data_IF_532724542285
#
_entry.id   IF_532724542285
#
_cell.length_a   1.000
_cell.length_b   1.000
_cell.length_c   1.000
_cell.angle_alpha   90.00
_cell.angle_beta   90.00
_cell.angle_gamma   90.00
#
_symmetry.space_group_name_H-M   'P 1'
#
loop_
_entity.id
_entity.type
_entity.pdbx_description
1 polymer ?
2 non-polymer ?
3 non-polymer ?
4 water ?
#
# COMPACT_ATOMS: atom_id res chain seq x y z
N UNK A 4 7.20 -34.95 15.71
CA UNK A 4 6.04 -35.81 15.34
C UNK A 4 6.10 -36.13 13.85
N UNK A 5 5.95 -37.41 13.51
CA UNK A 5 6.00 -37.85 12.12
C UNK A 5 4.80 -37.47 11.25
N UNK A 6 3.63 -37.32 11.87
CA UNK A 6 2.44 -36.95 11.11
C UNK A 6 2.33 -35.44 11.00
N UNK A 7 2.90 -34.74 11.97
CA UNK A 7 2.88 -33.28 11.98
C UNK A 7 3.67 -32.73 10.80
N UNK A 8 4.78 -33.40 10.48
CA UNK A 8 5.63 -32.97 9.37
C UNK A 8 4.89 -33.05 8.03
N UNK A 9 4.20 -34.17 7.80
CA UNK A 9 3.46 -34.34 6.56
C UNK A 9 2.27 -33.38 6.47
N UNK A 10 1.58 -33.18 7.59
CA UNK A 10 0.44 -32.27 7.61
C UNK A 10 0.87 -30.85 7.24
N UNK A 11 1.98 -30.40 7.81
CA UNK A 11 2.47 -29.05 7.54
C UNK A 11 2.87 -28.90 6.07
N UNK A 12 3.45 -29.95 5.51
CA UNK A 12 3.86 -29.91 4.12
C UNK A 12 2.65 -29.72 3.21
N UNK A 13 1.57 -30.45 3.50
CA UNK A 13 0.35 -30.34 2.70
C UNK A 13 -0.27 -28.96 2.85
N UNK A 14 -0.30 -28.47 4.09
CA UNK A 14 -0.85 -27.15 4.38
C UNK A 14 -0.09 -26.09 3.59
N UNK A 15 1.24 -26.16 3.64
CA UNK A 15 2.05 -25.19 2.92
C UNK A 15 1.84 -25.27 1.41
N UNK A 16 1.60 -26.47 0.90
CA UNK A 16 1.37 -26.63 -0.54
C UNK A 16 0.05 -25.98 -0.92
N UNK A 17 -0.98 -26.21 -0.12
CA UNK A 17 -2.29 -25.65 -0.41
C UNK A 17 -2.25 -24.13 -0.40
N UNK A 18 -1.47 -23.56 0.52
CA UNK A 18 -1.32 -22.11 0.59
C UNK A 18 -0.63 -21.62 -0.68
N UNK A 19 0.41 -22.34 -1.11
CA UNK A 19 1.12 -21.98 -2.33
C UNK A 19 0.15 -22.01 -3.51
N UNK A 20 -0.73 -23.00 -3.54
CA UNK A 20 -1.70 -23.11 -4.62
C UNK A 20 -2.70 -21.96 -4.63
N UNK A 21 -3.27 -21.64 -3.47
CA UNK A 21 -4.24 -20.54 -3.41
C UNK A 21 -3.56 -19.20 -3.73
N UNK A 22 -2.35 -19.00 -3.22
CA UNK A 22 -1.65 -17.75 -3.50
C UNK A 22 -1.24 -17.69 -4.97
N UNK A 23 -0.92 -18.84 -5.54
CA UNK A 23 -0.54 -18.90 -6.95
C UNK A 23 -1.69 -18.50 -7.85
N UNK A 24 -2.89 -18.98 -7.51
CA UNK A 24 -4.08 -18.65 -8.30
C UNK A 24 -4.36 -17.15 -8.21
N UNK A 25 -4.31 -16.59 -7.01
CA UNK A 25 -4.57 -15.17 -6.85
C UNK A 25 -3.52 -14.34 -7.59
N UNK A 26 -2.27 -14.79 -7.57
CA UNK A 26 -1.20 -14.09 -8.26
C UNK A 26 -1.39 -14.16 -9.77
N UNK A 27 -1.58 -15.38 -10.28
CA UNK A 27 -1.75 -15.59 -11.71
C UNK A 27 -2.87 -14.74 -12.30
N UNK A 28 -3.96 -14.59 -11.56
CA UNK A 28 -5.09 -13.83 -12.06
C UNK A 28 -5.04 -12.34 -11.76
N UNK A 29 -3.90 -11.88 -11.26
CA UNK A 29 -3.73 -10.47 -10.95
C UNK A 29 -4.58 -9.92 -9.81
N UNK A 30 -5.01 -10.80 -8.91
CA UNK A 30 -5.85 -10.38 -7.79
C UNK A 30 -5.02 -9.77 -6.67
N UNK A 31 -3.72 -10.02 -6.70
CA UNK A 31 -2.81 -9.49 -5.68
C UNK A 31 -1.38 -9.54 -6.19
N UNK A 32 -0.49 -8.86 -5.47
CA UNK A 32 0.94 -8.83 -5.78
C UNK A 32 1.65 -9.10 -4.48
N UNK A 33 2.54 -10.09 -4.48
CA UNK A 33 3.30 -10.45 -3.29
C UNK A 33 4.72 -9.92 -3.42
N UNK A 34 5.18 -9.19 -2.41
CA UNK A 34 6.53 -8.65 -2.40
C UNK A 34 7.10 -9.00 -1.04
N UNK A 35 8.03 -9.94 -1.03
CA UNK A 35 8.59 -10.37 0.23
C UNK A 35 7.48 -10.97 1.06
N UNK A 36 7.30 -10.44 2.27
CA UNK A 36 6.28 -10.92 3.19
C UNK A 36 5.01 -10.08 3.14
N UNK A 37 4.94 -9.16 2.19
CA UNK A 37 3.78 -8.28 2.08
C UNK A 37 2.94 -8.56 0.83
N UNK A 38 1.61 -8.51 0.99
CA UNK A 38 0.70 -8.72 -0.13
C UNK A 38 -0.11 -7.45 -0.39
N UNK A 39 -0.09 -6.97 -1.63
CA UNK A 39 -0.85 -5.77 -2.00
C UNK A 39 -2.03 -6.17 -2.86
N UNK A 40 -3.14 -5.46 -2.70
CA UNK A 40 -4.33 -5.76 -3.49
C UNK A 40 -5.27 -4.55 -3.50
N UNK A 41 -6.06 -4.43 -4.56
CA UNK A 41 -7.01 -3.32 -4.64
C UNK A 41 -8.39 -3.85 -5.00
N UNK A 42 -9.43 -3.11 -4.61
CA UNK A 42 -10.80 -3.49 -4.94
C UNK A 42 -11.21 -2.70 -6.18
N UNK A 43 -10.28 -1.90 -6.70
CA UNK A 43 -10.54 -1.11 -7.90
C UNK A 43 -11.30 0.18 -7.68
N UNK A 44 -11.72 0.45 -6.45
CA UNK A 44 -12.47 1.66 -6.15
C UNK A 44 -11.59 2.88 -5.92
N UNK A 45 -12.14 4.04 -6.25
CA UNK A 45 -11.44 5.31 -6.07
C UNK A 45 -12.24 6.15 -5.08
N UNK A 46 -11.72 6.27 -3.85
CA UNK A 46 -12.39 7.03 -2.79
C UNK A 46 -11.37 7.82 -1.97
N UNK A 47 -11.84 8.58 -0.98
CA UNK A 47 -10.91 9.37 -0.17
C UNK A 47 -10.13 8.55 0.85
N UNK A 48 -9.16 9.19 1.50
CA UNK A 48 -8.30 8.54 2.48
C UNK A 48 -9.04 7.81 3.60
N UNK A 49 -9.96 8.50 4.28
CA UNK A 49 -10.71 7.88 5.37
C UNK A 49 -11.45 6.63 4.90
N UNK A 50 -12.04 6.70 3.72
CA UNK A 50 -12.79 5.57 3.19
C UNK A 50 -11.87 4.39 2.89
N UNK A 51 -10.73 4.67 2.26
CA UNK A 51 -9.78 3.61 1.95
C UNK A 51 -9.34 2.88 3.21
N UNK A 52 -9.04 3.64 4.27
CA UNK A 52 -8.60 3.05 5.52
C UNK A 52 -9.66 2.08 6.05
N UNK A 53 -10.92 2.49 5.97
CA UNK A 53 -12.02 1.65 6.43
C UNK A 53 -12.10 0.37 5.60
N UNK A 54 -12.04 0.51 4.28
CA UNK A 54 -12.10 -0.64 3.38
C UNK A 54 -10.99 -1.63 3.69
N UNK A 55 -9.77 -1.14 3.86
CA UNK A 55 -8.67 -2.04 4.15
C UNK A 55 -8.82 -2.76 5.49
N UNK A 56 -9.17 -2.02 6.54
CA UNK A 56 -9.32 -2.65 7.85
C UNK A 56 -10.47 -3.66 7.85
N UNK A 57 -11.51 -3.40 7.07
CA UNK A 57 -12.66 -4.30 6.97
C UNK A 57 -12.20 -5.66 6.43
N UNK A 58 -11.24 -5.61 5.51
CA UNK A 58 -10.69 -6.81 4.88
C UNK A 58 -9.60 -7.47 5.72
N UNK A 59 -9.26 -6.85 6.85
CA UNK A 59 -8.24 -7.41 7.71
C UNK A 59 -6.84 -6.90 7.42
N UNK A 60 -6.75 -5.84 6.62
CA UNK A 60 -5.45 -5.28 6.29
C UNK A 60 -5.35 -3.81 6.63
N UNK A 61 -4.44 -3.11 5.95
CA UNK A 61 -4.23 -1.69 6.19
C UNK A 61 -3.93 -0.98 4.88
N UNK A 62 -4.04 0.35 4.89
CA UNK A 62 -3.74 1.12 3.70
C UNK A 62 -2.28 0.84 3.35
N UNK A 63 -2.01 0.59 2.08
CA UNK A 63 -0.67 0.27 1.64
C UNK A 63 0.36 1.37 1.86
N UNK A 64 1.56 0.97 2.24
CA UNK A 64 2.65 1.91 2.43
C UNK A 64 3.95 1.23 2.04
N UNK A 65 4.69 1.81 1.08
CA UNK A 65 5.95 1.21 0.65
C UNK A 65 7.09 1.58 1.59
N UNK A 66 7.87 0.59 1.99
CA UNK A 66 9.01 0.81 2.88
C UNK A 66 10.32 0.42 2.20
N UNK A 67 10.24 -0.05 0.96
CA UNK A 67 11.43 -0.43 0.20
C UNK A 67 11.17 -0.11 -1.27
N UNK A 68 12.22 0.00 -2.08
CA UNK A 68 12.02 0.31 -3.50
C UNK A 68 11.12 -0.72 -4.19
N UNK A 69 11.31 -1.99 -3.84
CA UNK A 69 10.54 -3.09 -4.41
C UNK A 69 9.05 -2.96 -4.10
N UNK A 70 8.73 -2.57 -2.87
CA UNK A 70 7.33 -2.39 -2.49
C UNK A 70 6.77 -1.18 -3.22
N UNK A 71 7.60 -0.15 -3.36
CA UNK A 71 7.14 1.06 -4.04
C UNK A 71 6.79 0.75 -5.49
N UNK A 72 7.66 -0.01 -6.15
CA UNK A 72 7.44 -0.38 -7.54
C UNK A 72 6.18 -1.23 -7.69
N UNK A 73 5.89 -2.05 -6.69
CA UNK A 73 4.70 -2.89 -6.75
C UNK A 73 3.43 -2.04 -6.71
N UNK A 74 3.36 -1.10 -5.76
CA UNK A 74 2.19 -0.25 -5.66
C UNK A 74 2.08 0.60 -6.93
N UNK A 75 3.22 1.06 -7.43
CA UNK A 75 3.23 1.88 -8.64
C UNK A 75 2.66 1.11 -9.84
N UNK A 76 2.96 -0.18 -9.91
CA UNK A 76 2.46 -1.00 -11.02
C UNK A 76 0.94 -1.09 -10.97
N UNK A 77 0.39 -1.05 -9.76
CA UNK A 77 -1.06 -1.11 -9.59
C UNK A 77 -1.65 0.24 -9.98
N UNK A 78 -0.99 1.32 -9.57
CA UNK A 78 -1.46 2.66 -9.91
C UNK A 78 -1.50 2.76 -11.44
N UNK A 79 -0.42 2.32 -12.07
CA UNK A 79 -0.31 2.36 -13.53
C UNK A 79 -1.40 1.51 -14.17
N UNK A 80 -1.59 0.30 -13.64
CA UNK A 80 -2.60 -0.63 -14.14
C UNK A 80 -3.99 0.01 -14.17
N UNK A 81 -4.36 0.70 -13.10
CA UNK A 81 -5.67 1.34 -13.01
C UNK A 81 -5.65 2.81 -13.41
N UNK A 82 -4.50 3.29 -13.88
CA UNK A 82 -4.33 4.68 -14.29
C UNK A 82 -4.96 5.67 -13.32
N UNK A 83 -4.55 5.59 -12.05
CA UNK A 83 -5.08 6.48 -11.03
C UNK A 83 -4.05 6.59 -9.91
N UNK A 84 -4.00 7.74 -9.24
CA UNK A 84 -3.08 7.95 -8.13
C UNK A 84 -3.54 7.12 -6.94
N UNK A 85 -2.61 6.80 -6.04
CA UNK A 85 -2.91 5.99 -4.87
C UNK A 85 -2.57 6.69 -3.56
N UNK A 86 -3.51 6.75 -2.62
CA UNK A 86 -3.19 7.36 -1.33
C UNK A 86 -2.34 6.33 -0.57
N UNK A 87 -1.28 6.79 0.09
CA UNK A 87 -0.41 5.88 0.84
C UNK A 87 -0.65 5.97 2.35
N UNK A 88 -0.19 4.96 3.07
CA UNK A 88 -0.37 4.92 4.51
C UNK A 88 0.54 5.81 5.34
N UNK A 89 0.38 7.12 5.20
CA UNK A 89 1.16 8.08 5.97
C UNK A 89 0.46 9.43 6.04
N UNK A 90 0.76 10.20 7.08
CA UNK A 90 0.17 11.52 7.27
C UNK A 90 1.23 12.46 7.81
N UNK A 91 1.07 13.76 7.55
CA UNK A 91 2.04 14.76 7.98
C UNK A 91 2.08 15.02 9.48
N UNK A 92 3.29 15.25 9.98
CA UNK A 92 3.52 15.55 11.39
C UNK A 92 2.99 16.95 11.67
N UNK A 93 3.13 17.42 12.90
CA UNK A 93 2.69 18.77 13.24
C UNK A 93 3.69 19.71 12.58
N UNK A 94 4.92 19.24 12.44
CA UNK A 94 5.98 20.01 11.81
C UNK A 94 5.92 19.77 10.30
N UNK A 95 5.52 20.80 9.53
CA UNK A 95 5.42 20.68 8.07
C UNK A 95 6.64 20.03 7.43
N UNK A 96 6.39 19.16 6.45
CA UNK A 96 7.48 18.50 5.76
C UNK A 96 7.86 17.14 6.31
N UNK A 97 7.46 16.87 7.55
CA UNK A 97 7.77 15.59 8.18
C UNK A 97 6.52 14.71 8.19
N UNK A 98 6.68 13.44 7.84
CA UNK A 98 5.55 12.52 7.80
C UNK A 98 5.77 11.28 8.66
N UNK A 99 4.67 10.63 9.02
CA UNK A 99 4.75 9.42 9.83
C UNK A 99 3.77 8.36 9.35
N UNK A 100 4.12 7.10 9.58
CA UNK A 100 3.24 6.00 9.22
C UNK A 100 2.07 6.14 10.18
N UNK A 101 0.97 5.45 9.92
CA UNK A 101 -0.20 5.57 10.78
C UNK A 101 0.01 5.10 12.22
N UNK A 102 1.03 4.28 12.46
CA UNK A 102 1.28 3.81 13.82
C UNK A 102 2.08 4.84 14.61
N UNK A 103 2.43 5.95 13.96
CA UNK A 103 3.17 7.00 14.62
C UNK A 103 4.65 7.11 14.30
N UNK A 104 5.26 6.02 13.86
CA UNK A 104 6.69 6.03 13.54
C UNK A 104 7.01 6.95 12.36
N UNK A 105 8.17 7.59 12.41
CA UNK A 105 8.60 8.49 11.35
C UNK A 105 8.93 7.72 10.08
N UNK A 106 8.51 8.26 8.94
CA UNK A 106 8.77 7.63 7.66
C UNK A 106 10.26 7.52 7.39
N UNK A 107 10.70 6.38 6.87
CA UNK A 107 12.11 6.20 6.56
C UNK A 107 12.29 6.30 5.05
N UNK A 108 11.94 5.24 4.33
CA UNK A 108 12.05 5.25 2.88
C UNK A 108 11.07 6.28 2.30
N UNK A 109 11.54 7.06 1.32
CA UNK A 109 10.68 8.05 0.65
C UNK A 109 11.01 8.05 -0.83
N UNK A 110 10.08 8.55 -1.64
CA UNK A 110 10.31 8.62 -3.08
C UNK A 110 9.54 9.82 -3.62
N UNK A 111 9.79 10.97 -3.02
CA UNK A 111 9.12 12.21 -3.40
C UNK A 111 9.43 12.65 -4.82
N UNK A 112 8.42 13.18 -5.51
CA UNK A 112 8.63 13.71 -6.85
C UNK A 112 9.48 14.96 -6.57
N UNK A 113 10.42 15.30 -7.47
CA UNK A 113 11.25 16.48 -7.22
C UNK A 113 10.46 17.71 -6.77
N UNK A 114 10.89 18.32 -5.67
CA UNK A 114 10.22 19.50 -5.17
C UNK A 114 9.25 19.19 -4.04
N UNK A 115 8.79 17.94 -3.98
CA UNK A 115 7.86 17.54 -2.93
C UNK A 115 8.64 17.05 -1.71
N UNK A 116 8.04 17.14 -0.51
CA UNK A 116 6.70 17.67 -0.23
C UNK A 116 6.77 19.19 -0.05
N UNK A 117 5.74 19.91 -0.48
CA UNK A 117 5.74 21.36 -0.33
C UNK A 117 4.36 21.97 -0.11
N UNK A 118 3.52 21.26 0.63
CA UNK A 118 2.18 21.75 0.90
C UNK A 118 2.13 22.72 2.08
N UNK A 119 3.28 22.95 2.71
CA UNK A 119 3.38 23.87 3.84
C UNK A 119 2.51 23.48 5.04
N UNK A 120 2.16 22.20 5.13
CA UNK A 120 1.33 21.73 6.22
C UNK A 120 -0.15 21.71 5.89
N UNK A 121 -0.50 22.17 4.69
CA UNK A 121 -1.90 22.20 4.26
C UNK A 121 -2.31 20.92 3.53
N UNK A 122 -1.34 20.05 3.26
CA UNK A 122 -1.60 18.79 2.57
C UNK A 122 -0.97 17.68 3.41
N UNK A 123 -1.72 17.18 4.38
CA UNK A 123 -1.20 16.15 5.27
C UNK A 123 -1.17 14.73 4.73
N UNK A 124 -1.83 14.47 3.60
CA UNK A 124 -1.81 13.13 3.01
C UNK A 124 -0.75 13.00 1.92
N UNK A 125 -0.51 11.77 1.49
CA UNK A 125 0.50 11.49 0.47
C UNK A 125 -0.10 10.61 -0.62
N UNK A 126 0.02 11.05 -1.87
CA UNK A 126 -0.49 10.28 -3.00
C UNK A 126 0.68 9.84 -3.87
N UNK A 127 0.52 8.69 -4.52
CA UNK A 127 1.56 8.17 -5.40
C UNK A 127 1.14 8.37 -6.85
N UNK A 128 2.01 8.99 -7.64
CA UNK A 128 1.76 9.22 -9.06
C UNK A 128 1.94 7.87 -9.75
N UNK A 129 1.50 7.75 -11.00
CA UNK A 129 1.65 6.47 -11.68
C UNK A 129 3.09 6.05 -11.95
N UNK A 130 4.04 6.99 -11.89
CA UNK A 130 5.44 6.62 -12.10
C UNK A 130 6.07 6.21 -10.76
N UNK A 131 5.24 6.16 -9.72
CA UNK A 131 5.72 5.74 -8.41
C UNK A 131 6.24 6.82 -7.47
N UNK A 132 6.42 8.04 -7.96
CA UNK A 132 6.92 9.12 -7.11
C UNK A 132 5.77 9.65 -6.24
N UNK A 133 6.11 10.30 -5.13
CA UNK A 133 5.11 10.81 -4.19
C UNK A 133 4.87 12.31 -4.21
N UNK A 134 3.68 12.69 -3.75
CA UNK A 134 3.25 14.08 -3.65
C UNK A 134 2.37 14.27 -2.42
N UNK A 135 2.67 15.25 -1.57
CA UNK A 135 1.81 15.46 -0.42
C UNK A 135 0.57 16.16 -0.96
N UNK A 136 -0.60 15.77 -0.48
CA UNK A 136 -1.84 16.32 -1.00
C UNK A 136 -2.94 16.30 0.04
N UNK A 137 -4.04 16.98 -0.25
CA UNK A 137 -5.17 16.99 0.67
C UNK A 137 -5.68 15.56 0.75
N UNK A 138 -6.46 15.25 1.78
CA UNK A 138 -6.97 13.90 1.97
C UNK A 138 -8.39 13.63 1.46
N UNK A 139 -9.02 14.61 0.83
CA UNK A 139 -10.40 14.45 0.37
C UNK A 139 -10.59 14.07 -1.10
N UNK A 140 -9.51 13.82 -1.82
CA UNK A 140 -9.62 13.45 -3.23
C UNK A 140 -9.99 11.98 -3.37
N UNK A 141 -10.38 11.58 -4.58
CA UNK A 141 -10.75 10.19 -4.84
C UNK A 141 -9.53 9.49 -5.42
N UNK A 142 -9.00 8.53 -4.67
CA UNK A 142 -7.81 7.80 -5.08
C UNK A 142 -8.01 6.29 -5.00
N UNK A 143 -7.26 5.56 -5.82
CA UNK A 143 -7.35 4.11 -5.86
C UNK A 143 -7.04 3.52 -4.49
N UNK A 144 -7.92 2.64 -4.02
CA UNK A 144 -7.73 2.02 -2.72
C UNK A 144 -6.83 0.79 -2.83
N UNK A 145 -5.61 0.91 -2.31
CA UNK A 145 -4.68 -0.21 -2.34
C UNK A 145 -4.36 -0.59 -0.91
N UNK A 146 -4.56 -1.86 -0.58
CA UNK A 146 -4.31 -2.35 0.77
C UNK A 146 -3.12 -3.29 0.84
N UNK A 147 -2.58 -3.45 2.05
CA UNK A 147 -1.48 -4.38 2.26
C UNK A 147 -1.88 -5.33 3.38
N UNK A 148 -1.46 -6.59 3.26
CA UNK A 148 -1.78 -7.60 4.26
C UNK A 148 -0.51 -8.32 4.70
X LIG B 1 2.34 18.68 -2.80
X LIG C 1 -3.91 -6.61 -7.29
X LIG C 1 -5.16 -6.07 -6.90
X LIG C 1 -3.29 -5.88 -8.50
X LIG C 1 -4.29 -5.53 -9.47
X LIG C 1 -2.23 -6.79 -9.13
X LIG C 1 -1.63 -6.17 -10.26
X LIG D 1 9.16 22.08 4.53
X LIG D 1 10.43 21.53 4.24
X LIG D 1 8.10 21.50 3.60
X LIG D 1 8.46 21.71 2.23
X LIG D 1 6.75 22.16 3.92
X LIG D 1 5.73 21.65 3.08
X LIG E 1 1.60 19.68 -6.11
X LIG E 1 2.65 20.06 -5.23
X LIG E 1 0.23 19.93 -5.48
X LIG E 1 0.07 19.20 -4.26
X LIG E 1 -0.85 19.52 -6.48
X LIG E 1 -2.14 19.74 -5.94
#
# INVERSE_FOLDING_TARGET
>A
AYLDEELQTELYEIKHQILQTMGVLSLQGSMLSVGDKVFSTNGQSVNFDTIKEMCTRAGGNIAVPRTPEENEAIASIAKKYNNYVYLGMIEDQTPGDFHYLDGASVSYTNWYPGEPRGQGKEKCVEMYTDGTWNDRGCLQYRLAVCEF
>B hetero
1 CA CA
>C hetero
1 GOL C1 O1 C2 O2 C3 O3
>D hetero
1 GOL C1 O1 C2 O2 C3 O3
>E hetero
1 GOL C1 O1 C2 O2 C3 O3
#
